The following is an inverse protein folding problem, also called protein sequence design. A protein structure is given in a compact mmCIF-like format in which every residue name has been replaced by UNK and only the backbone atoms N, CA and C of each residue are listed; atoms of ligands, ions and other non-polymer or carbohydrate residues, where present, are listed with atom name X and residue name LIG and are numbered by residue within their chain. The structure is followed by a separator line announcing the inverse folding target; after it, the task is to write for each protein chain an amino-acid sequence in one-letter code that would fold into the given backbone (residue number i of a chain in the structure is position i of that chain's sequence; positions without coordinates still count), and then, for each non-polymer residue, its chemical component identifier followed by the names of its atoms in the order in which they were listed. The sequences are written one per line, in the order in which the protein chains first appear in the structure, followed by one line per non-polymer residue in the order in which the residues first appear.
data_IF_632684283700
#
_entry.id   IF_632684283700
#
_cell.length_a   1.000
_cell.length_b   1.000
_cell.length_c   1.000
_cell.angle_alpha   90.00
_cell.angle_beta   90.00
_cell.angle_gamma   90.00
#
_symmetry.space_group_name_H-M   'P 1'
#
loop_
_entity.id
_entity.type
_entity.pdbx_description
1 polymer ?
#
# COMPACT_ATOMS: atom_id res chain seq x y z
N UNK A 1 -7.07 13.58 -3.49
CA UNK A 1 -8.71 14.38 -2.92
C UNK A 1 -9.43 13.21 -3.17
N UNK A 2 -10.23 13.27 -2.28
CA UNK A 2 -11.89 12.44 -2.25
C UNK A 2 -12.55 13.10 -3.62
N UNK A 3 -12.78 11.63 -4.44
CA UNK A 3 -13.30 12.10 -5.68
C UNK A 3 -14.92 12.18 -4.96
N UNK A 4 -15.49 13.68 -4.23
CA UNK A 4 -16.95 13.71 -4.62
C UNK A 4 -17.15 13.96 -6.15
N UNK A 5 -16.83 13.94 -7.09
CA UNK A 5 -17.26 13.56 -8.63
C UNK A 5 -16.05 13.67 -9.47
N UNK A 6 -16.19 12.18 -9.91
CA UNK A 6 -14.81 12.21 -11.05
C UNK A 6 -15.05 12.71 -12.52
N UNK A 7 -15.85 14.43 -12.32
CA UNK A 7 -15.98 15.22 -13.38
C UNK A 7 -15.03 16.31 -13.10
N UNK A 8 -13.75 16.44 -12.45
CA UNK A 8 -12.28 17.02 -12.45
C UNK A 8 -10.85 16.31 -11.97
N UNK A 9 -11.32 14.70 -11.87
CA UNK A 9 -10.26 13.91 -12.67
C UNK A 9 -10.41 13.53 -13.94
N UNK A 10 -9.59 13.85 -14.73
CA UNK A 10 -9.23 14.02 -16.03
C UNK A 10 -8.72 13.06 -16.80
N UNK A 11 -7.84 12.17 -16.62
CA UNK A 11 -7.57 10.91 -17.12
C UNK A 11 -7.28 9.64 -16.28
N UNK A 12 -7.45 8.17 -16.81
CA UNK A 12 -7.31 7.24 -16.35
C UNK A 12 -6.39 6.21 -17.24
N UNK A 13 -5.14 6.79 -17.99
CA UNK A 13 -4.51 6.44 -19.17
C UNK A 13 -3.91 5.28 -18.85
N UNK A 14 -3.01 4.82 -17.48
CA UNK A 14 -2.53 3.58 -16.85
C UNK A 14 -3.74 2.29 -16.83
N UNK A 15 -5.18 3.14 -15.83
CA UNK A 15 -6.16 1.89 -16.01
C UNK A 15 -7.18 1.66 -17.44
N UNK A 16 -7.38 2.39 -18.04
CA UNK A 16 -7.79 2.36 -19.50
C UNK A 16 -6.23 1.14 -20.31
N UNK A 17 -5.04 1.27 -19.94
CA UNK A 17 -4.48 0.94 -20.70
C UNK A 17 -4.06 -0.94 -20.10
N UNK A 18 -4.56 -0.55 -19.05
CA UNK A 18 -4.43 -2.43 -18.43
C UNK A 18 -5.22 -2.66 -18.82
N UNK A 19 -6.70 -2.76 -18.97
CA UNK A 19 -8.35 -2.98 -19.51
C UNK A 19 -8.54 -3.53 -20.80
N UNK A 20 -8.04 -2.42 -21.76
CA UNK A 20 -7.99 -2.35 -23.14
C UNK A 20 -6.79 -3.13 -23.90
N UNK A 21 -5.62 -3.28 -23.06
CA UNK A 21 -4.56 -3.68 -24.24
C UNK A 21 -3.69 -4.75 -23.36
N UNK A 22 -3.70 -4.79 -22.20
CA UNK A 22 -2.83 -5.96 -21.22
C UNK A 22 -2.88 -7.00 -20.81
N UNK A 23 -4.69 -7.11 -20.11
CA UNK A 23 -5.39 -7.85 -19.88
C UNK A 23 -5.88 -8.27 -21.17
N UNK A 24 -6.08 -9.89 -21.27
CA UNK A 24 -6.81 -10.81 -21.59
C UNK A 24 -7.91 -10.68 -21.46
N UNK A 25 -9.29 -10.75 -22.76
CA UNK A 25 -10.75 -10.64 -22.32
C UNK A 25 -11.46 -11.33 -21.54
N UNK A 26 -10.67 -12.72 -20.83
CA UNK A 26 -11.27 -13.34 -20.05
C UNK A 26 -10.96 -12.70 -18.36
N UNK A 27 -10.16 -12.72 -18.24
CA UNK A 27 -9.36 -12.00 -17.27
C UNK A 27 -10.01 -10.45 -17.20
N UNK A 28 -9.85 -9.50 -17.93
CA UNK A 28 -10.93 -8.35 -17.82
C UNK A 28 -12.59 -8.16 -17.31
N UNK A 29 -12.75 -9.75 -17.97
CA UNK A 29 -14.16 -9.92 -17.51
C UNK A 29 -14.70 -10.37 -16.11
N UNK A 30 -13.48 -10.90 -15.85
CA UNK A 30 -13.55 -11.45 -14.35
C UNK A 30 -13.09 -10.26 -13.44
N UNK A 31 -12.25 -9.55 -13.78
CA UNK A 31 -12.00 -8.37 -13.10
C UNK A 31 -13.32 -7.24 -12.87
N UNK A 32 -14.17 -7.09 -14.00
CA UNK A 32 -15.27 -5.99 -14.19
C UNK A 32 -16.64 -6.83 -13.40
N UNK A 33 -16.23 -7.99 -13.27
CA UNK A 33 -17.93 -9.14 -12.97
C UNK A 33 -17.94 -9.19 -11.43
N UNK A 34 -16.37 -9.86 -11.04
CA UNK A 34 -16.62 -10.37 -9.79
C UNK A 34 -15.29 -9.46 -8.88
N UNK A 35 -14.24 -9.17 -9.28
CA UNK A 35 -13.36 -8.85 -8.64
C UNK A 35 -13.33 -7.33 -7.79
N UNK A 36 -13.87 -6.06 -8.95
CA UNK A 36 -14.04 -4.62 -8.27
C UNK A 36 -15.19 -4.48 -7.87
N UNK A 37 -16.78 -5.67 -7.83
CA UNK A 37 -17.93 -5.46 -7.14
C UNK A 37 -17.61 -6.58 -5.83
N UNK A 38 -16.38 -7.36 -5.76
CA UNK A 38 -15.81 -7.86 -4.39
C UNK A 38 -15.01 -6.70 -4.00
N UNK A 39 -14.55 -5.72 -3.99
CA UNK A 39 -13.63 -4.78 -3.61
C UNK A 39 -14.40 -3.29 -3.15
N UNK A 40 -15.74 -2.91 -3.83
CA UNK A 40 -16.68 -2.41 -3.37
C UNK A 40 -17.49 -2.79 -2.30
N UNK A 41 -17.90 -4.33 -2.30
CA UNK A 41 -18.28 -4.86 -1.02
C UNK A 41 -17.45 -4.69 0.25
N UNK A 42 -16.43 -4.75 -0.06
CA UNK A 42 -15.36 -4.82 1.01
C UNK A 42 -15.24 -3.11 2.14
N UNK A 43 -15.10 -2.57 0.23
CA UNK A 43 -14.86 -1.09 1.11
C UNK A 43 -16.51 -0.66 1.45
N UNK A 44 -17.36 -0.59 1.53
CA UNK A 44 -19.09 -0.46 1.79
C UNK A 44 -19.34 -1.20 3.41
N UNK A 45 -18.54 -2.40 3.29
CA UNK A 45 -18.51 -3.39 4.84
C UNK A 45 -17.65 -2.24 5.89
N UNK A 46 -17.22 -1.16 5.71
CA UNK A 46 -16.10 -0.77 6.61
C UNK A 46 -16.58 -0.24 7.90
N UNK A 47 -17.47 0.14 8.26
CA UNK A 47 -18.46 0.58 8.97
C UNK A 47 -18.75 -0.47 9.91
N UNK A 48 -19.20 -1.35 10.03
CA UNK A 48 -19.10 -2.72 10.87
C UNK A 48 -17.99 -3.62 10.82
N UNK A 49 -16.82 -3.41 9.77
CA UNK A 49 -15.18 -3.99 9.78
C UNK A 49 -14.45 -2.84 11.06
N UNK A 50 -14.46 -2.29 10.75
CA UNK A 50 -13.62 -0.66 11.41
C UNK A 50 -14.17 0.14 12.37
N UNK A 51 -14.72 -0.55 13.26
CA UNK A 51 -15.58 -0.22 14.63
C UNK A 51 -14.93 0.53 15.39
N UNK A 52 -13.62 0.95 15.86
CA UNK A 52 -13.13 1.59 16.42
C UNK A 52 -12.11 3.13 15.37
N UNK A 53 -11.91 4.03 15.69
CA UNK A 53 -10.56 4.84 15.04
C UNK A 53 -9.16 4.25 15.04
N UNK A 54 -9.09 4.66 13.68
CA UNK A 54 -7.48 4.05 13.73
C UNK A 54 -6.61 4.96 13.95
N UNK A 55 -5.77 5.04 15.00
CA UNK A 55 -5.39 6.39 15.81
C UNK A 55 -3.97 6.40 14.28
N UNK A 56 -3.20 7.74 14.52
CA UNK A 56 -2.23 8.20 13.57
C UNK A 56 -1.22 8.09 14.35
N UNK A 57 -0.19 7.52 13.83
CA UNK A 57 1.15 7.39 14.17
C UNK A 57 1.99 8.37 14.11
N UNK A 58 1.99 9.76 14.45
CA UNK A 58 2.47 11.08 14.73
C UNK A 58 3.97 10.67 15.01
N UNK A 59 4.75 11.45 14.36
CA UNK A 59 6.32 12.25 14.91
C UNK A 59 6.41 12.54 15.73
N UNK A 60 7.54 11.58 16.51
CA UNK A 60 7.99 12.08 17.79
C UNK A 60 7.29 11.05 18.73
N UNK A 61 6.26 10.18 18.39
CA UNK A 61 5.01 9.34 19.46
C UNK A 61 5.80 7.79 18.99
N UNK A 62 5.98 7.15 20.05
CA UNK A 62 6.24 5.30 19.47
C UNK A 62 4.44 4.79 19.72
N UNK A 63 4.33 4.02 19.08
CA UNK A 63 3.38 3.52 19.32
C UNK A 63 3.23 2.58 18.43
N UNK A 64 1.69 1.33 18.18
CA UNK A 64 1.69 0.14 17.83
C UNK A 64 0.18 0.33 16.98
N UNK A 65 -0.24 0.03 16.21
CA UNK A 65 -1.54 -0.18 15.90
C UNK A 65 -1.69 -1.51 14.59
N UNK A 66 -2.54 -2.61 15.67
CA UNK A 66 -2.82 -3.73 15.27
C UNK A 66 -4.16 -4.00 14.58
N UNK A 67 -3.82 -4.25 13.14
CA UNK A 67 -5.18 -4.40 12.31
C UNK A 67 -5.13 -5.65 11.61
N UNK A 68 -6.46 -6.32 11.08
CA UNK A 68 -6.65 -7.82 10.42
C UNK A 68 -6.63 -6.99 9.01
N UNK A 69 -6.12 -8.50 8.08
CA UNK A 69 -5.55 -8.23 7.10
C UNK A 69 -6.76 -8.19 6.28
N UNK A 70 -8.59 -8.47 7.05
CA UNK A 70 -9.63 -8.06 6.58
C UNK A 70 -9.52 -6.56 6.71
N UNK A 71 -9.33 -5.65 7.72
CA UNK A 71 -9.78 -4.24 7.60
C UNK A 71 -8.70 -3.94 7.00
N UNK A 72 -7.62 -4.25 6.73
CA UNK A 72 -6.41 -3.54 5.81
C UNK A 72 -7.23 -3.78 4.34
N UNK A 73 -7.16 -4.80 4.01
CA UNK A 73 -8.05 -5.07 2.40
C UNK A 73 -9.25 -3.76 2.26
N UNK A 74 -10.12 -3.75 3.39
CA UNK A 74 -11.12 -2.90 2.92
C UNK A 74 -10.39 -1.63 3.01
N UNK A 75 -9.52 -1.43 3.88
CA UNK A 75 -9.34 0.43 3.91
C UNK A 75 -8.52 0.74 2.22
N UNK A 76 -7.11 -0.48 1.70
CA UNK A 76 -6.90 -0.66 0.08
C UNK A 76 -7.91 -0.36 -0.89
N UNK A 77 -9.54 -0.87 -0.53
CA UNK A 77 -10.44 -1.08 -1.54
C UNK A 77 -10.66 0.54 -1.11
N UNK A 78 -11.01 1.07 -0.27
CA UNK A 78 -11.44 2.80 -0.07
C UNK A 78 -10.13 3.95 -0.95
N UNK A 79 -9.05 2.89 -0.86
CA UNK A 79 -7.56 3.94 -1.31
C UNK A 79 -7.99 3.34 -3.16
N UNK A 80 -8.26 2.53 -3.78
CA UNK A 80 -8.45 2.44 -4.59
C UNK A 80 -9.74 3.27 -5.13
N UNK A 81 -11.05 3.08 -5.16
CA UNK A 81 -11.70 3.98 -5.40
C UNK A 81 -11.68 5.49 -4.99
N UNK A 82 -10.63 5.61 -3.88
CA UNK A 82 -10.31 7.28 -3.56
C UNK A 82 -11.11 7.75 -2.99
N UNK A 83 -11.57 6.68 -1.99
CA UNK A 83 -13.23 7.28 -1.23
C UNK A 83 -12.34 8.35 0.31
N UNK A 84 -11.49 7.77 0.75
CA UNK A 84 -10.53 8.83 1.92
C UNK A 84 -10.67 10.35 1.69
N UNK A 85 -11.44 10.99 2.61
CA UNK A 85 -11.63 12.33 2.27
C UNK A 85 -10.26 13.10 1.95
N UNK A 86 -10.52 14.31 1.06
CA UNK A 86 -9.62 15.15 1.23
C UNK A 86 -8.96 15.70 2.88
N UNK A 87 -8.03 15.77 3.20
CA UNK A 87 -7.39 16.48 3.66
C UNK A 87 -7.17 17.67 3.21
N UNK A 88 -8.43 18.79 3.86
CA UNK A 88 -8.18 20.01 2.77
C UNK A 88 -6.33 20.30 2.80
N UNK A 89 -5.88 20.19 1.92
CA UNK A 89 -4.74 21.35 1.61
C UNK A 89 -3.72 21.83 2.62
N UNK A 90 -3.77 21.55 3.48
CA UNK A 90 -3.06 22.48 4.28
C UNK A 90 -2.30 21.42 5.08
N UNK A 91 -2.36 20.24 5.49
CA UNK A 91 -1.73 19.58 6.04
C UNK A 91 -0.66 18.47 5.42
N UNK A 92 0.80 19.07 5.09
CA UNK A 92 1.65 18.32 4.17
C UNK A 92 2.13 17.23 5.21
N UNK A 93 1.45 16.47 6.42
CA UNK A 93 2.41 15.41 7.24
C UNK A 93 1.88 14.35 6.99
N UNK A 94 1.17 13.62 6.00
CA UNK A 94 0.59 12.61 5.66
C UNK A 94 0.48 12.23 4.08
N UNK A 95 0.77 11.36 3.58
CA UNK A 95 1.17 11.13 2.24
C UNK A 95 0.01 10.30 1.77
N UNK A 96 -0.50 11.01 0.53
CA UNK A 96 -1.66 10.41 -0.42
C UNK A 96 -1.91 9.11 -0.31
N UNK A 97 -2.82 9.08 -0.25
CA UNK A 97 -3.50 7.33 0.34
C UNK A 97 -4.27 6.65 -1.14
N UNK A 98 -5.20 8.27 -2.04
CA UNK A 98 -6.03 7.32 -2.66
C UNK A 98 -5.02 7.24 -4.39
N UNK A 99 -5.83 6.30 -4.90
CA UNK A 99 -5.01 5.94 -6.09
C UNK A 99 -5.08 6.91 -7.52
N UNK A 100 -5.77 7.43 -7.01
CA UNK A 100 -6.04 8.74 -8.68
C UNK A 100 -4.91 8.97 -9.59
N UNK A 101 -3.52 9.45 -8.56
CA UNK A 101 -2.42 9.82 -9.16
C UNK A 101 -1.82 7.98 -10.46
N UNK A 102 -1.67 7.42 -9.45
CA UNK A 102 -1.35 6.18 -10.43
C UNK A 102 -2.29 5.45 -11.31
N UNK A 103 -3.57 5.90 -11.43
CA UNK A 103 -4.44 5.45 -12.59
C UNK A 103 -4.05 6.78 -13.49
N UNK A 104 -3.95 7.89 -13.64
CA UNK A 104 -3.59 9.24 -14.26
C UNK A 104 -2.73 8.90 -15.02
N UNK A 105 -1.16 8.10 -14.54
CA UNK A 105 0.00 8.08 -15.28
C UNK A 105 -0.08 7.59 -16.72
N UNK A 106 0.86 7.80 -17.71
CA UNK A 106 1.03 7.21 -18.89
C UNK A 106 2.92 6.54 -18.85
N UNK A 107 2.74 5.33 -18.32
CA UNK A 107 3.78 4.41 -18.29
C UNK A 107 3.83 3.01 -17.76
N UNK A 108 4.48 2.04 -18.17
CA UNK A 108 4.58 0.91 -18.38
C UNK A 108 4.57 0.36 -16.34
N UNK A 109 5.51 0.99 -16.37
CA UNK A 109 5.53 0.81 -14.42
C UNK A 109 4.36 1.38 -13.91
N UNK A 110 3.76 2.45 -14.50
CA UNK A 110 2.10 2.01 -13.85
C UNK A 110 1.24 1.13 -13.70
N UNK A 111 1.21 1.02 -14.93
CA UNK A 111 0.08 -0.84 -15.75
C UNK A 111 0.97 -1.68 -15.01
N UNK A 112 1.92 -2.08 -14.45
CA UNK A 112 2.42 -3.13 -13.97
C UNK A 112 2.14 -2.81 -12.69
N UNK A 113 2.00 -1.77 -11.80
CA UNK A 113 1.97 -1.63 -10.77
C UNK A 113 0.05 -2.11 -10.29
N UNK A 114 -0.59 -1.54 -11.35
CA UNK A 114 -1.79 -1.78 -11.07
C UNK A 114 -2.19 -2.99 -11.25
N UNK A 115 -1.71 -4.03 -12.24
CA UNK A 115 -0.88 -5.40 -12.59
C UNK A 115 -1.53 -5.97 -10.93
N UNK A 116 -0.09 -5.76 -10.82
CA UNK A 116 -0.24 -6.14 -9.05
C UNK A 116 -0.80 -6.40 -8.42
N UNK A 117 -1.39 -4.88 -7.93
CA UNK A 117 -2.49 -4.12 -7.42
C UNK A 117 -4.31 -5.08 -7.25
N UNK A 118 -4.41 -5.69 -8.60
CA UNK A 118 -4.97 -5.90 -9.19
C UNK A 118 -5.17 -7.40 -8.84
N UNK A 119 -4.26 -8.09 -9.15
CA UNK A 119 -3.94 -9.51 -8.67
C UNK A 119 -3.97 -9.77 -7.56
N UNK A 120 -3.51 -8.94 -6.42
CA UNK A 120 -3.82 -9.28 -4.73
C UNK A 120 -5.35 -8.76 -4.61
N UNK A 121 -6.03 -7.93 -5.24
CA UNK A 121 -7.69 -7.94 -4.93
C UNK A 121 -7.95 -9.01 -5.69
N UNK A 122 -7.70 -9.56 -6.55
CA UNK A 122 -8.14 -11.06 -6.95
C UNK A 122 -8.43 -11.96 -6.42
N UNK A 123 -6.94 -12.04 -5.93
CA UNK A 123 -6.57 -13.32 -4.96
C UNK A 123 -7.17 -13.16 -2.89
N UNK A 124 -7.42 -12.03 -3.25
CA UNK A 124 -8.37 -12.01 -2.01
C UNK A 124 -9.71 -12.43 -2.26
N UNK A 125 -10.54 -12.15 -3.08
CA UNK A 125 -11.46 -12.13 -3.61
C UNK A 125 -11.66 -13.62 -3.36
N UNK A 126 -10.78 -14.57 -4.11
CA UNK A 126 -11.21 -16.12 -4.11
C UNK A 126 -11.24 -17.04 -2.33
N UNK A 127 -10.13 -16.09 -1.62
CA UNK A 127 -10.08 -16.44 0.17
C UNK A 127 -9.25 -15.01 0.34
N UNK A 128 -9.96 -14.66 1.56
CA UNK A 128 -9.72 -13.60 2.38
C UNK A 128 -8.72 -14.26 3.07
N UNK A 129 -7.36 -13.77 3.44
CA UNK A 129 -6.77 -13.47 4.47
C UNK A 129 -7.20 -13.83 5.95
N UNK A 130 -6.46 -14.36 7.21
CA UNK A 130 -6.99 -13.80 8.13
C UNK A 130 -6.00 -13.65 9.61
N UNK A 131 -4.91 -13.35 8.89
CA UNK A 131 -3.92 -13.02 9.54
C UNK A 131 -3.99 -11.47 10.35
N UNK A 132 -2.97 -10.91 11.15
CA UNK A 132 -3.05 -9.67 12.03
C UNK A 132 -1.95 -9.18 10.70
N UNK A 133 -1.87 -7.88 11.01
CA UNK A 133 -0.57 -7.16 10.48
C UNK A 133 -0.39 -5.76 11.60
N UNK A 134 0.84 -5.30 11.89
CA UNK A 134 1.16 -4.33 12.75
C UNK A 134 2.11 -4.09 12.88
N UNK A 135 1.70 -2.41 12.71
CA UNK A 135 2.18 -1.32 12.10
C UNK A 135 2.74 -0.49 13.02
N UNK A 136 4.21 -0.38 13.65
CA UNK A 136 5.14 -0.31 14.72
C UNK A 136 5.52 1.25 14.53
N UNK A 137 5.26 2.64 15.00
CA UNK A 137 6.47 3.64 14.62
C UNK A 137 7.16 3.87 16.49
N UNK A 138 8.96 3.65 15.90
CA UNK A 138 9.44 3.43 17.15
C UNK A 138 10.10 4.91 16.88
N UNK A 139 10.37 5.51 18.47
CA UNK A 139 11.70 6.85 18.54
C UNK A 139 12.28 6.43 19.69
N UNK A 140 13.37 6.09 19.09
CA UNK A 140 14.25 5.62 20.79
C UNK A 140 14.91 6.46 20.73
N UNK A 141 16.07 6.85 21.72
CA UNK A 141 17.09 7.70 22.10
C UNK A 141 18.39 7.09 21.53
N UNK A 142 18.88 7.88 20.80
CA UNK A 142 20.04 7.73 19.77
C UNK A 142 21.19 7.12 21.08
N UNK A 143 21.77 6.03 21.13
CA UNK A 143 23.05 5.92 21.37
C UNK A 143 24.44 6.15 21.57
N UNK A 144 25.00 6.60 22.79
CA UNK A 144 26.19 7.34 22.62
C UNK A 144 27.06 6.03 21.97
N UNK A 145 27.45 6.19 20.58
CA UNK A 145 28.43 5.14 19.78
C UNK A 145 30.25 5.17 20.49
N UNK A 146 30.35 6.19 20.85
CA UNK A 146 31.92 6.84 21.51
C UNK A 146 32.06 5.52 22.78
N UNK A 147 30.90 5.62 23.64
CA UNK A 147 30.75 4.83 24.96
C UNK A 147 30.35 3.08 24.68
N UNK A 148 29.93 2.53 23.19
CA UNK A 148 30.06 1.71 23.23
C UNK A 148 31.15 -0.15 22.72
N UNK A 149 31.30 -0.51 24.20
CA UNK A 149 32.89 -1.56 24.07
C UNK A 149 31.79 -3.12 23.53
N UNK A 150 31.03 -2.75 22.42
CA UNK A 150 30.66 -4.10 22.10
C UNK A 150 31.47 -5.09 20.74
N UNK A 151 31.22 -6.28 20.72
CA UNK A 151 31.91 -6.91 19.95
C UNK A 151 31.42 -7.03 18.48
N UNK A 152 31.57 -6.95 17.47
CA UNK A 152 31.08 -6.92 16.30
C UNK A 152 29.99 -8.62 16.28
N UNK A 153 28.91 -8.45 15.51
CA UNK A 153 28.42 -9.53 15.30
C UNK A 153 29.40 -10.41 14.05
N UNK A 154 28.31 -11.31 14.05
CA UNK A 154 28.34 -12.47 12.81
C UNK A 154 28.11 -12.17 11.23
N UNK A 155 28.92 -11.61 10.38
CA UNK A 155 28.27 -11.23 9.04
C UNK A 155 28.25 -12.31 7.58
N UNK A 156 27.29 -12.43 6.71
CA UNK A 156 27.40 -13.02 6.35
C UNK A 156 26.70 -12.20 4.80
N UNK A 157 27.60 -12.40 3.69
CA UNK A 157 27.53 -11.17 2.68
C UNK A 157 27.49 -12.04 1.16
N UNK A 158 26.59 -12.00 0.65
CA UNK A 158 26.08 -12.69 -1.05
C UNK A 158 26.28 -11.47 -1.61
N UNK A 159 26.61 -12.16 -3.00
CA UNK A 159 26.44 -10.95 -4.33
C UNK A 159 25.05 -12.15 -5.10
N UNK A 160 25.17 -12.39 -4.84
CA UNK A 160 23.48 -13.28 -4.87
C UNK A 160 22.11 -13.39 -4.19
N UNK A 161 21.25 -13.05 -4.69
CA UNK A 161 20.09 -13.36 -3.85
C UNK A 161 19.32 -12.28 -3.59
N UNK A 162 18.29 -12.18 -2.69
CA UNK A 162 17.11 -11.13 -2.50
C UNK A 162 17.00 -11.27 -0.98
N UNK A 163 16.19 -9.90 -0.51
CA UNK A 163 15.84 -9.57 0.53
C UNK A 163 14.91 -10.12 0.80
N UNK A 164 14.02 -10.28 0.24
CA UNK A 164 12.60 -11.13 0.29
C UNK A 164 12.13 -12.48 -0.54
N UNK A 165 13.78 -13.10 -0.75
CA UNK A 165 13.81 -14.79 -1.53
C UNK A 165 14.17 -15.20 -0.78
N UNK A 166 15.56 -14.54 0.28
CA UNK A 166 16.23 -15.44 1.06
C UNK A 166 16.60 -15.09 2.05
N UNK A 167 15.58 -14.13 2.60
CA UNK A 167 15.65 -13.55 3.98
C UNK A 167 14.41 -13.69 4.33
N UNK A 168 13.70 -14.49 4.33
CA UNK A 168 12.77 -15.94 4.93
C UNK A 168 13.01 -15.65 6.64
N UNK A 169 12.01 -15.44 7.67
CA UNK A 169 12.54 -15.29 8.82
C UNK A 169 13.65 -14.52 9.71
N UNK A 170 14.45 -13.46 8.58
CA UNK A 170 14.94 -12.01 9.10
C UNK A 170 13.88 -11.07 9.56
N UNK A 171 14.88 -9.99 9.89
CA UNK A 171 14.51 -8.54 9.69
C UNK A 171 14.89 -8.46 8.32
N UNK A 172 13.89 -8.49 7.65
CA UNK A 172 13.74 -7.58 6.55
C UNK A 172 13.82 -5.83 6.34
N UNK A 173 14.77 -5.21 5.46
CA UNK A 173 15.50 -3.68 5.81
C UNK A 173 14.60 -3.68 4.55
N UNK A 174 13.66 -2.71 4.47
CA UNK A 174 13.29 -1.38 3.58
C UNK A 174 14.33 -0.41 3.40
N UNK A 175 14.23 0.08 2.15
CA UNK A 175 15.06 1.28 1.37
C UNK A 175 14.38 2.36 1.82
N UNK A 176 13.68 2.85 2.62
CA UNK A 176 12.65 3.58 2.59
C UNK A 176 13.23 4.87 2.47
N UNK A 177 11.25 5.88 1.82
CA UNK A 177 11.62 6.93 1.99
C UNK A 177 11.12 7.87 3.31
N UNK A 178 11.54 9.18 3.45
CA UNK A 178 10.88 9.58 4.86
C UNK A 178 9.55 9.48 4.86
N UNK A 179 8.50 9.84 3.61
CA UNK A 179 7.30 9.05 3.51
C UNK A 179 7.37 8.03 2.86
N UNK A 180 7.10 7.03 3.93
CA UNK A 180 6.80 5.33 3.87
C UNK A 180 6.59 5.19 2.45
N UNK A 181 6.59 3.97 1.72
CA UNK A 181 5.96 3.82 -0.06
C UNK A 181 6.71 4.60 -0.70
N UNK A 182 7.25 6.22 -0.22
CA UNK A 182 7.80 7.48 -1.20
C UNK A 182 7.28 7.24 -2.57
N UNK A 183 7.34 6.66 -3.94
CA UNK A 183 6.75 6.75 -5.42
C UNK A 183 5.60 5.72 -5.49
N UNK A 184 5.22 4.64 -4.31
CA UNK A 184 4.53 4.04 -5.11
C UNK A 184 3.07 3.95 -5.62
N UNK A 185 2.23 5.16 -5.39
CA UNK A 185 1.27 5.58 -6.14
C UNK A 185 1.71 6.46 -7.31
N UNK A 186 3.24 6.77 -7.29
CA UNK A 186 3.41 7.73 -8.38
C UNK A 186 4.09 6.77 -9.23
N UNK A 187 5.55 7.49 -9.88
CA UNK A 187 6.32 6.85 -10.84
C UNK A 187 7.80 6.16 -10.07
N UNK A 188 7.44 5.96 -8.79
CA UNK A 188 9.20 5.09 -8.02
C UNK A 188 8.88 3.85 -8.37
N UNK A 189 9.70 3.21 -8.59
CA UNK A 189 9.37 1.89 -9.00
C UNK A 189 10.94 1.14 -8.31
N UNK A 190 11.39 1.58 -7.46
CA UNK A 190 12.86 0.18 -6.69
C UNK A 190 12.51 0.59 -5.66
N UNK A 191 13.62 -0.15 -4.59
CA UNK A 191 13.56 -0.26 -3.34
C UNK A 191 13.35 0.73 -2.63
#
# INVERSE_FOLDING_TARGET
ECIRSYSRTKRFDALGQLFEKVLDEKLSLEYLTTVIPFMAKLALQSPSLITQPIPILRRGISGSVTISQHQAASLLAHAFFCTFPSRNTISNELPSVNFYRLFSLYSTNAVEKLRCLMHYFHMISKKMPTGLLTIRRQNDVAQKWSSMNLPLSKLYVSHTGTIEDDGHGMLQVDFANEYIGGGVLGSGCVQ
#
